data_IF_795125352684
#
_entry.id   IF_795125352684
#
_cell.length_a   1.000
_cell.length_b   1.000
_cell.length_c   1.000
_cell.angle_alpha   90.00
_cell.angle_beta   90.00
_cell.angle_gamma   90.00
#
_symmetry.space_group_name_H-M   'P 1'
#
loop_
_entity.id
_entity.type
_entity.pdbx_description
1 polymer ?
#
# COMPACT_ATOMS: atom_id res chain seq x y z
N UNK A 1 -60.46 -17.40 -44.59
CA UNK A 1 -60.32 -16.48 -44.44
C UNK A 1 -59.89 -15.97 -42.76
N UNK A 2 -59.04 -14.88 -42.57
CA UNK A 2 -59.32 -13.81 -41.48
C UNK A 2 -58.08 -14.24 -40.70
N UNK A 3 -56.36 -13.42 -41.07
CA UNK A 3 -56.10 -12.83 -40.73
C UNK A 3 -54.95 -13.45 -39.20
N UNK A 4 -53.76 -13.71 -39.91
CA UNK A 4 -52.38 -13.91 -38.85
C UNK A 4 -52.32 -12.01 -38.34
N UNK A 5 -51.76 -12.03 -36.74
CA UNK A 5 -51.37 -11.02 -36.54
C UNK A 5 -50.30 -11.34 -35.20
N UNK A 6 -49.26 -10.86 -35.03
CA UNK A 6 -47.88 -11.14 -34.57
C UNK A 6 -48.41 -10.30 -33.28
N UNK A 7 -47.87 -10.75 -31.83
CA UNK A 7 -47.33 -10.14 -31.16
C UNK A 7 -46.10 -10.52 -29.97
N UNK A 8 -45.09 -10.27 -30.66
CA UNK A 8 -43.82 -10.29 -29.91
C UNK A 8 -44.44 -9.89 -28.18
N UNK A 9 -43.44 -10.91 -27.23
CA UNK A 9 -42.40 -10.33 -25.73
C UNK A 9 -43.09 -11.51 -24.97
N UNK A 10 -41.90 -12.27 -24.97
CA UNK A 10 -41.11 -13.00 -24.08
C UNK A 10 -39.56 -13.52 -23.95
N UNK A 11 -39.15 -12.03 -23.82
CA UNK A 11 -37.63 -11.47 -23.68
C UNK A 11 -37.27 -10.78 -22.82
N UNK A 12 -37.75 -11.21 -21.79
CA UNK A 12 -37.38 -10.50 -20.48
C UNK A 12 -36.92 -12.18 -19.32
N UNK A 13 -36.48 -12.13 -18.45
CA UNK A 13 -35.11 -11.72 -18.01
C UNK A 13 -34.00 -12.79 -17.73
N UNK A 14 -33.27 -12.97 -18.77
CA UNK A 14 -32.09 -13.60 -18.25
C UNK A 14 -30.92 -11.80 -17.84
N UNK A 15 -31.63 -11.70 -16.39
CA UNK A 15 -30.94 -10.06 -15.91
C UNK A 15 -29.62 -11.51 -15.05
N UNK A 16 -28.74 -11.80 -15.96
CA UNK A 16 -27.13 -11.33 -15.65
C UNK A 16 -26.93 -9.85 -15.48
N UNK A 17 -27.26 -9.67 -14.00
CA UNK A 17 -26.54 -8.63 -13.51
C UNK A 17 -24.99 -8.95 -13.53
N UNK A 18 -24.42 -7.37 -14.73
CA UNK A 18 -22.81 -7.42 -14.19
C UNK A 18 -23.03 -7.12 -12.85
N UNK A 19 -22.27 -8.65 -12.36
CA UNK A 19 -21.46 -8.00 -11.18
C UNK A 19 -20.23 -7.40 -11.55
N UNK A 20 -20.60 -5.71 -11.26
CA UNK A 20 -19.48 -4.94 -11.74
C UNK A 20 -18.56 -5.59 -10.28
N UNK A 21 -17.54 -6.34 -11.09
CA UNK A 21 -16.11 -6.26 -10.51
C UNK A 21 -15.71 -4.72 -9.99
N UNK A 22 -16.32 -4.69 -8.99
CA UNK A 22 -15.65 -3.38 -8.38
C UNK A 22 -14.11 -3.94 -8.23
N UNK A 23 -13.48 -3.46 -8.60
CA UNK A 23 -12.39 -3.87 -9.11
C UNK A 23 -11.66 -2.67 -7.14
N UNK A 24 -11.78 -3.65 -6.80
CA UNK A 24 -11.18 -2.55 -5.49
C UNK A 24 -9.76 -2.13 -5.65
N UNK A 25 -10.57 -0.44 -5.60
CA UNK A 25 -9.06 -0.18 -6.18
C UNK A 25 -7.72 -0.05 -5.01
N UNK A 26 -6.89 -0.78 -5.91
CA UNK A 26 -5.46 -1.16 -4.79
C UNK A 26 -5.01 0.57 -4.09
N UNK A 27 -5.15 0.44 -3.31
CA UNK A 27 -4.48 1.61 -2.41
C UNK A 27 -3.57 2.09 -2.62
N UNK A 28 -2.71 3.06 -3.11
CA UNK A 28 -1.31 3.22 -3.40
C UNK A 28 -0.89 2.68 -1.96
N UNK A 29 0.58 2.15 -2.11
CA UNK A 29 1.19 1.74 -1.04
C UNK A 29 1.67 2.67 -0.05
N UNK A 30 2.08 4.16 -1.06
CA UNK A 30 2.79 5.04 -0.14
C UNK A 30 1.88 6.08 -1.10
N UNK A 31 1.19 6.94 -0.41
CA UNK A 31 1.44 8.44 -0.62
C UNK A 31 2.02 9.28 0.53
N UNK A 32 2.42 10.36 -0.61
CA UNK A 32 3.07 11.85 -0.02
C UNK A 32 1.68 13.09 0.06
N UNK A 33 1.40 13.47 1.18
CA UNK A 33 -0.17 14.08 1.19
C UNK A 33 0.29 15.34 0.77
N UNK A 34 1.61 15.88 1.30
CA UNK A 34 1.72 17.46 1.20
C UNK A 34 1.00 17.75 2.87
N UNK A 35 0.27 16.85 3.19
CA UNK A 35 -0.48 17.86 4.73
C UNK A 35 0.70 17.99 5.74
N UNK A 36 0.29 18.80 6.71
CA UNK A 36 0.89 19.23 8.03
C UNK A 36 0.36 19.21 9.34
N UNK A 37 0.71 18.17 10.51
CA UNK A 37 0.21 18.03 11.59
C UNK A 37 1.04 18.95 12.80
N UNK A 38 1.13 19.77 12.86
CA UNK A 38 2.61 20.35 13.87
C UNK A 38 3.05 20.86 13.50
N UNK A 39 4.68 20.16 13.84
CA UNK A 39 5.48 19.79 13.38
C UNK A 39 5.92 18.50 12.62
N UNK A 40 5.41 17.51 12.00
CA UNK A 40 5.07 16.53 11.18
C UNK A 40 4.33 16.65 10.21
N UNK A 41 5.10 16.56 9.10
CA UNK A 41 4.38 15.61 7.85
C UNK A 41 3.82 14.42 8.03
N UNK A 42 2.45 14.35 7.06
CA UNK A 42 1.75 13.48 7.08
C UNK A 42 1.89 12.81 5.82
N UNK A 43 2.33 11.14 5.87
CA UNK A 43 2.31 10.29 4.67
C UNK A 43 1.73 9.38 4.48
N UNK A 44 0.85 8.90 4.10
CA UNK A 44 0.41 7.76 4.12
C UNK A 44 0.88 6.74 3.95
N UNK A 45 0.94 5.32 4.40
CA UNK A 45 1.44 3.82 3.68
C UNK A 45 0.37 2.96 3.89
N UNK A 46 -0.18 2.28 3.12
CA UNK A 46 -1.08 1.32 2.88
C UNK A 46 -2.42 2.24 3.52
N UNK A 47 -2.79 3.80 3.33
CA UNK A 47 -3.91 4.13 3.59
C UNK A 47 -3.55 4.51 5.30
N UNK A 48 -2.48 4.32 5.69
CA UNK A 48 -2.20 4.43 7.75
C UNK A 48 -1.31 5.62 7.74
N UNK A 49 -2.10 6.73 8.26
CA UNK A 49 -1.08 7.84 8.29
C UNK A 49 -0.02 7.66 9.18
N UNK A 50 1.23 8.58 8.68
CA UNK A 50 3.10 7.88 9.38
C UNK A 50 3.26 9.74 9.67
N UNK A 51 3.47 10.15 10.45
CA UNK A 51 4.06 11.70 10.34
C UNK A 51 5.72 11.47 11.05
N UNK A 52 5.72 12.39 10.03
CA UNK A 52 7.24 12.34 10.13
C UNK A 52 7.72 13.38 10.05
N UNK A 53 9.15 13.63 10.82
CA UNK A 53 9.95 15.11 10.95
C UNK A 53 10.25 15.15 9.04
N UNK A 54 10.35 16.50 9.91
CA UNK A 54 10.81 17.47 8.10
C UNK A 54 12.72 16.34 7.84
N UNK A 55 13.39 16.09 8.61
CA UNK A 55 14.54 15.29 7.95
C UNK A 55 14.45 13.84 7.72
N UNK A 56 13.00 13.25 8.93
CA UNK A 56 12.76 12.04 8.14
C UNK A 56 11.71 11.54 7.31
N UNK A 57 11.22 12.95 6.83
CA UNK A 57 10.55 12.99 5.16
C UNK A 57 11.67 13.16 4.15
N UNK A 58 12.76 14.19 4.31
CA UNK A 58 13.62 14.08 3.52
C UNK A 58 14.55 12.84 2.87
N UNK A 59 14.43 11.99 4.58
CA UNK A 59 15.73 10.81 4.21
C UNK A 59 14.66 10.04 3.29
N UNK A 60 13.31 9.67 3.34
CA UNK A 60 12.60 8.80 2.82
C UNK A 60 12.12 9.49 1.48
N UNK A 61 12.35 10.66 0.71
CA UNK A 61 12.54 11.29 -0.34
C UNK A 61 13.67 11.07 -1.30
N UNK A 62 15.09 11.20 -0.49
CA UNK A 62 16.18 10.93 -0.97
C UNK A 62 16.33 8.89 -1.71
N UNK A 63 15.43 8.25 -0.46
CA UNK A 63 15.45 7.01 -0.75
C UNK A 63 14.28 5.94 -1.98
N UNK A 64 13.58 7.16 -1.90
CA UNK A 64 12.40 7.00 -3.27
C UNK A 64 13.36 7.77 -4.80
N UNK A 65 14.13 8.31 -4.56
CA UNK A 65 14.65 9.05 -6.02
C UNK A 65 15.92 8.14 -5.96
N UNK A 66 16.49 8.05 -5.28
CA UNK A 66 18.01 6.83 -5.57
C UNK A 66 17.14 5.53 -6.36
N UNK A 67 15.86 5.05 -5.66
CA UNK A 67 15.02 3.95 -6.32
C UNK A 67 14.92 4.19 -7.95
N UNK A 68 14.44 5.36 -7.73
CA UNK A 68 13.84 5.99 -9.43
C UNK A 68 14.87 5.93 -10.42
N UNK A 69 15.94 6.91 -9.59
CA UNK A 69 17.44 7.31 -10.62
C UNK A 69 18.21 6.20 -10.71
N UNK A 70 18.57 5.35 -9.85
CA UNK A 70 19.67 4.69 -9.86
C UNK A 70 19.71 2.73 -10.15
N UNK A 71 18.35 2.68 -10.12
CA UNK A 71 17.88 1.44 -10.25
C UNK A 71 18.69 -0.38 -8.69
N UNK A 72 19.13 0.89 -8.41
CA UNK A 72 20.28 0.17 -7.59
C UNK A 72 20.05 0.48 -5.60
N UNK A 73 19.68 1.48 -5.94
CA UNK A 73 18.82 1.54 -4.72
C UNK A 73 19.87 2.41 -3.19
N UNK A 74 21.52 2.56 -3.83
CA UNK A 74 22.09 2.68 -3.15
C UNK A 74 21.91 4.47 -2.91
N UNK A 75 21.72 4.63 -1.26
CA UNK A 75 21.90 6.02 -0.84
C UNK A 75 22.86 6.52 0.09
N UNK A 76 23.51 7.28 0.42
CA UNK A 76 24.66 7.84 1.10
C UNK A 76 23.44 8.91 2.58
N UNK A 77 23.01 7.65 3.25
CA UNK A 77 22.49 7.57 4.22
C UNK A 77 23.19 8.05 5.96
N UNK A 78 22.93 8.48 6.61
CA UNK A 78 22.95 8.41 7.98
C UNK A 78 22.69 6.89 8.73
N UNK A 79 23.18 6.20 9.37
CA UNK A 79 22.36 5.45 9.64
C UNK A 79 21.62 5.44 10.67
N UNK A 80 21.50 6.82 11.68
CA UNK A 80 20.78 7.52 12.32
C UNK A 80 19.12 7.95 11.93
N UNK A 81 19.87 8.74 10.38
CA UNK A 81 18.29 9.01 9.82
C UNK A 81 17.46 7.19 9.79
N UNK A 82 18.00 6.46 8.19
CA UNK A 82 17.57 4.97 8.26
C UNK A 82 17.20 4.62 9.64
N UNK A 83 17.25 4.46 10.99
CA UNK A 83 16.75 4.18 11.88
C UNK A 83 15.73 4.59 12.40
N UNK A 84 15.66 6.30 12.36
CA UNK A 84 14.22 7.14 13.20
C UNK A 84 13.67 7.15 11.65
N UNK A 85 13.52 6.78 10.52
CA UNK A 85 12.79 6.32 9.36
C UNK A 85 12.10 5.19 9.56
N UNK A 86 12.58 4.15 9.90
CA UNK A 86 12.40 2.96 10.58
C UNK A 86 11.44 3.19 11.67
N UNK A 87 11.48 3.53 12.41
CA UNK A 87 11.44 3.66 13.88
C UNK A 87 9.20 4.47 13.48
N UNK A 88 9.46 5.44 12.82
CA UNK A 88 8.22 5.82 12.57
C UNK A 88 7.21 5.26 11.50
N UNK A 89 7.83 4.60 10.86
CA UNK A 89 7.11 3.58 10.26
C UNK A 89 6.51 2.57 11.15
N UNK A 90 7.23 1.46 11.65
CA UNK A 90 7.19 0.58 12.57
C UNK A 90 5.84 1.08 13.74
N UNK A 91 5.88 2.30 14.23
CA UNK A 91 4.80 3.28 15.36
C UNK A 91 4.02 3.23 14.50
N UNK A 92 3.68 3.59 13.62
CA UNK A 92 2.72 3.52 12.38
C UNK A 92 2.05 2.66 12.25
N UNK A 93 2.88 1.58 11.67
CA UNK A 93 1.67 0.77 10.65
C UNK A 93 2.19 -0.91 12.03
N UNK A 94 2.69 -0.58 12.95
CA UNK A 94 2.78 -1.83 14.10
C UNK A 94 4.14 -3.19 13.42
N UNK A 95 4.60 -3.85 14.15
CA UNK A 95 5.16 -4.79 13.26
C UNK A 95 5.12 -5.76 12.11
N UNK A 96 5.37 -5.44 11.17
CA UNK A 96 4.49 -6.06 9.92
C UNK A 96 5.04 -7.94 10.27
N UNK A 97 3.27 -8.84 10.65
CA UNK A 97 3.46 -9.89 11.08
C UNK A 97 4.25 -10.74 10.19
N UNK A 98 4.66 -10.28 9.12
CA UNK A 98 5.86 -10.83 8.50
C UNK A 98 6.99 -11.24 9.54
N UNK A 99 7.59 -10.37 10.07
CA UNK A 99 8.46 -10.73 10.63
C UNK A 99 8.58 -11.58 11.94
N UNK A 100 7.47 -11.72 12.48
CA UNK A 100 7.15 -12.35 13.45
C UNK A 100 7.42 -13.80 13.42
N UNK A 101 7.58 -14.28 12.52
CA UNK A 101 7.51 -15.82 11.88
C UNK A 101 9.32 -15.79 11.45
N UNK A 102 9.99 -15.06 11.67
CA UNK A 102 11.92 -15.19 11.45
C UNK A 102 12.91 -15.19 12.56
N UNK A 103 11.93 -15.79 13.74
CA UNK A 103 12.45 -16.37 15.16
C UNK A 103 12.47 -17.77 15.11
N UNK A 104 12.44 -18.17 14.34
CA UNK A 104 12.67 -19.98 14.11
C UNK A 104 13.77 -19.86 14.15
N UNK A 105 14.44 -20.68 16.06
CA UNK A 105 15.36 -20.97 16.40
C UNK A 105 16.33 -22.26 15.38
N UNK A 106 17.68 -22.24 15.41
CA UNK A 106 18.56 -23.36 15.10
C UNK A 106 18.34 -24.52 16.09
N UNK A 107 17.46 -24.97 16.39
CA UNK A 107 17.62 -26.61 17.29
C UNK A 107 19.13 -26.75 16.89
N UNK A 108 19.99 -26.60 17.59
CA UNK A 108 21.07 -27.61 17.27
C UNK A 108 21.05 -28.64 18.53
N UNK A 109 20.64 -29.88 17.99
CA UNK A 109 20.79 -31.02 18.30
C UNK A 109 21.93 -31.58 17.96
N UNK A 110 23.02 -31.74 19.52
CA UNK A 110 23.99 -32.53 19.44
C UNK A 110 23.19 -33.69 19.70
N UNK A 111 23.82 -34.11 18.92
CA UNK A 111 24.00 -36.16 19.22
C UNK A 111 25.02 -36.74 18.69
#
# INVERSE_FOLDING_TARGET
MGKLVKSQAKRRADRQTPREATSRAALPSLVLSGQRDGAHYLVYLHGRPVPLTAGTLATLCELIEARCTTGIGFVRLSPVAIWRLRQAIRRAVGVPKALASSTAEPRMRIG
#
